data_IF_174376840184
#
_entry.id   IF_174376840184
#
_cell.length_a   1.000
_cell.length_b   1.000
_cell.length_c   1.000
_cell.angle_alpha   90.00
_cell.angle_beta   90.00
_cell.angle_gamma   90.00
#
_symmetry.space_group_name_H-M   'P 1'
#
loop_
_entity.id
_entity.type
_entity.pdbx_description
1 polymer ?
#
# COMPACT_ATOMS: atom_id res chain seq x y z
N UNK A 1 14.44 -5.22 -52.30
CA UNK A 1 13.45 -5.16 -51.32
C UNK A 1 13.68 -6.02 -50.76
N UNK A 2 14.06 -5.07 -49.29
CA UNK A 2 14.42 -5.62 -47.46
C UNK A 2 13.44 -4.61 -46.69
N UNK A 3 12.48 -5.26 -46.94
CA UNK A 3 12.10 -4.71 -45.53
C UNK A 3 12.21 -5.41 -43.80
N UNK A 4 13.08 -4.30 -43.44
CA UNK A 4 13.42 -4.49 -41.75
C UNK A 4 12.34 -3.57 -40.91
N UNK A 5 11.95 -4.06 -40.47
CA UNK A 5 10.86 -3.97 -39.35
C UNK A 5 11.85 -3.02 -37.93
N UNK A 6 11.55 -1.54 -38.22
CA UNK A 6 12.41 -0.52 -37.23
C UNK A 6 10.82 -0.44 -36.62
N UNK A 7 11.03 -1.68 -35.69
CA UNK A 7 9.80 -1.31 -34.50
C UNK A 7 10.68 -0.27 -33.50
N UNK A 8 9.75 0.81 -33.33
CA UNK A 8 10.62 1.90 -32.16
C UNK A 8 9.65 1.35 -31.10
N UNK A 9 9.76 0.23 -30.45
CA UNK A 9 9.64 -0.09 -29.07
C UNK A 9 10.69 0.83 -28.23
N UNK A 10 9.97 2.37 -27.92
CA UNK A 10 10.90 3.05 -26.56
C UNK A 10 10.78 2.47 -25.86
N UNK A 11 11.51 1.68 -25.24
CA UNK A 11 11.77 0.73 -23.76
C UNK A 11 11.94 2.19 -22.54
N UNK A 12 10.78 2.68 -22.28
CA UNK A 12 10.98 3.58 -21.16
C UNK A 12 11.74 3.24 -19.79
N UNK A 13 13.06 3.96 -19.80
CA UNK A 13 13.78 3.65 -18.80
C UNK A 13 13.64 3.55 -17.30
N UNK A 14 13.54 2.60 -17.18
CA UNK A 14 13.02 2.17 -15.78
C UNK A 14 14.31 2.86 -14.84
N UNK A 15 13.61 3.57 -13.84
CA UNK A 15 14.77 5.24 -13.34
C UNK A 15 14.86 3.92 -11.99
N UNK A 16 16.51 4.40 -11.76
CA UNK A 16 17.28 4.17 -11.05
C UNK A 16 16.80 4.13 -9.84
N UNK A 17 16.28 3.28 -8.89
CA UNK A 17 15.17 3.78 -8.23
C UNK A 17 16.20 3.89 -6.73
N UNK A 18 15.92 4.90 -6.72
CA UNK A 18 17.00 5.30 -5.33
C UNK A 18 16.46 4.90 -4.11
N UNK A 19 17.77 4.52 -3.03
CA UNK A 19 17.05 4.18 -1.88
C UNK A 19 16.10 4.78 -1.19
N UNK A 20 16.62 6.34 -0.95
CA UNK A 20 15.59 7.25 -0.53
C UNK A 20 14.43 6.85 -1.35
N UNK A 21 13.85 6.59 -2.75
CA UNK A 21 12.56 6.58 -3.09
C UNK A 21 12.03 5.67 -2.71
N UNK A 22 12.79 4.69 -2.58
CA UNK A 22 12.30 3.29 -1.72
C UNK A 22 11.75 3.48 0.03
N UNK A 23 12.36 4.14 0.71
CA UNK A 23 12.52 4.55 1.79
C UNK A 23 11.15 5.27 1.93
N UNK A 24 10.78 6.61 1.09
CA UNK A 24 10.13 7.64 1.02
C UNK A 24 8.99 6.76 0.83
N UNK A 25 8.63 5.54 -0.61
CA UNK A 25 7.74 4.81 -0.55
C UNK A 25 6.97 4.08 0.49
N UNK A 26 8.27 2.93 1.01
CA UNK A 26 7.69 3.14 2.69
C UNK A 26 7.09 3.57 3.41
N UNK A 27 7.53 4.79 4.05
CA UNK A 27 7.28 5.71 5.02
C UNK A 27 5.44 6.09 4.72
N UNK A 28 5.53 6.22 2.74
CA UNK A 28 4.02 6.70 2.79
C UNK A 28 3.15 5.48 3.02
N UNK A 29 3.55 4.22 2.66
CA UNK A 29 2.65 3.18 3.60
C UNK A 29 2.39 3.11 4.57
N UNK A 30 3.39 3.27 5.73
CA UNK A 30 3.46 3.36 7.29
C UNK A 30 2.41 4.79 7.57
N UNK A 31 2.47 5.34 7.12
CA UNK A 31 1.55 6.78 7.05
C UNK A 31 0.13 6.48 6.79
N UNK A 32 -0.17 5.98 5.76
CA UNK A 32 -1.47 5.10 5.29
C UNK A 32 -2.02 4.19 6.32
N UNK A 33 -0.99 3.25 6.63
CA UNK A 33 -1.44 2.34 7.85
C UNK A 33 -2.01 2.78 9.09
N UNK A 34 -0.99 3.14 9.61
CA UNK A 34 -1.10 4.41 11.05
C UNK A 34 -2.38 5.08 10.89
N UNK A 35 -2.82 5.93 9.95
CA UNK A 35 -3.97 6.61 9.74
C UNK A 35 -5.20 5.69 9.39
N UNK A 36 -5.24 4.37 8.57
CA UNK A 36 -6.35 3.88 8.96
C UNK A 36 -6.64 3.05 10.06
N UNK A 37 -5.58 2.18 10.29
CA UNK A 37 -5.78 1.94 11.88
C UNK A 37 -5.72 2.62 13.04
N UNK A 38 -5.81 4.04 12.93
CA UNK A 38 -6.40 4.87 14.25
C UNK A 38 -7.88 5.05 13.96
N UNK A 39 -8.03 5.11 12.76
CA UNK A 39 -9.46 5.70 12.52
C UNK A 39 -10.60 3.90 13.00
N UNK A 40 -9.61 3.01 12.39
CA UNK A 40 -10.54 1.84 12.50
C UNK A 40 -10.51 1.33 14.53
N UNK A 41 -9.64 2.13 14.96
CA UNK A 41 -9.56 1.84 16.88
C UNK A 41 -10.59 2.96 17.08
N UNK A 42 -10.76 4.20 16.58
CA UNK A 42 -11.58 4.92 16.74
C UNK A 42 -13.19 4.38 16.75
N UNK A 43 -13.50 3.74 15.69
CA UNK A 43 -14.52 3.73 15.16
C UNK A 43 -15.00 2.73 16.21
N UNK A 44 -16.36 2.83 16.64
CA UNK A 44 -17.57 2.34 18.00
C UNK A 44 -17.43 0.60 17.68
N UNK A 45 -17.29 0.01 18.36
CA UNK A 45 -17.37 -1.43 18.13
C UNK A 45 -18.80 -2.11 18.07
N UNK A 46 -20.02 -1.03 17.27
CA UNK A 46 -20.93 -1.18 16.76
C UNK A 46 -20.96 -1.08 15.32
N UNK A 47 -19.98 -0.47 14.67
CA UNK A 47 -19.88 -0.03 13.38
C UNK A 47 -19.04 -0.81 12.55
N UNK A 48 -18.35 -2.27 13.66
CA UNK A 48 -17.37 -3.14 12.74
C UNK A 48 -18.59 -4.35 12.33
N UNK A 49 -19.84 -4.17 13.12
CA UNK A 49 -20.93 -5.37 12.65
C UNK A 49 -21.48 -5.16 11.26
N UNK A 50 -21.66 -3.49 11.30
CA UNK A 50 -22.20 -3.12 10.05
C UNK A 50 -21.42 -3.07 8.80
N UNK A 51 -20.10 -3.57 8.91
CA UNK A 51 -19.18 -3.51 7.64
C UNK A 51 -18.60 -5.03 7.66
N UNK A 52 -19.87 -5.91 8.29
CA UNK A 52 -19.61 -7.20 8.55
C UNK A 52 -18.31 -8.04 8.33
N UNK A 53 -17.49 -7.40 9.25
CA UNK A 53 -15.85 -7.80 9.57
C UNK A 53 -16.15 -8.37 10.98
N UNK A 54 -15.03 -9.27 11.25
CA UNK A 54 -15.08 -10.21 12.38
C UNK A 54 -14.28 -9.27 13.34
N UNK A 55 -15.21 -9.05 14.73
CA UNK A 55 -14.36 -8.14 15.82
C UNK A 55 -13.16 -8.43 15.76
N UNK A 56 -12.40 -9.68 15.94
CA UNK A 56 -11.14 -10.41 16.21
C UNK A 56 -10.49 -9.97 15.63
N UNK A 57 -10.76 -9.85 14.07
CA UNK A 57 -9.97 -9.51 12.49
C UNK A 57 -9.45 -8.16 13.11
N UNK A 58 -10.49 -7.54 12.87
CA UNK A 58 -10.12 -5.89 13.35
C UNK A 58 -8.82 -5.71 14.60
N UNK A 59 -9.55 -6.32 15.96
CA UNK A 59 -8.52 -6.13 16.94
C UNK A 59 -7.05 -6.89 16.46
N UNK A 60 -7.04 -7.88 15.84
CA UNK A 60 -6.10 -8.25 14.99
C UNK A 60 -4.90 -7.39 14.62
N UNK A 61 -6.09 -6.68 13.55
CA UNK A 61 -5.20 -5.56 12.22
C UNK A 61 -4.69 -4.42 13.38
N UNK A 62 -5.72 -4.15 13.90
CA UNK A 62 -5.41 -2.76 15.11
C UNK A 62 -4.02 -3.11 15.88
N UNK A 63 -3.55 -4.08 16.30
CA UNK A 63 -3.11 -4.36 17.18
C UNK A 63 -1.38 -5.00 16.16
N UNK A 64 -1.82 -4.58 14.98
CA UNK A 64 -0.31 -4.81 14.11
C UNK A 64 0.41 -3.69 14.43
N UNK A 65 1.96 -3.50 14.45
CA UNK A 65 2.27 -2.38 13.99
C UNK A 65 2.41 -1.90 12.92
N UNK A 66 2.43 -0.23 13.07
CA UNK A 66 2.55 0.99 11.17
C UNK A 66 3.40 0.40 10.20
N UNK A 67 4.62 -0.52 10.63
CA UNK A 67 5.77 -0.40 9.84
C UNK A 67 5.49 -2.06 9.06
N UNK A 68 4.20 -2.99 9.65
CA UNK A 68 4.12 -4.71 8.98
C UNK A 68 3.25 -4.14 8.36
N UNK A 69 2.83 -4.74 7.39
CA UNK A 69 1.78 -4.84 6.21
C UNK A 69 1.19 -5.98 6.75
#
# INVERSE_FOLDING_TARGET
MENVTQTCEQVIPVSRQTWLQLIYSKLVVWRRNYRTRRHLKDLPEHLWDDIGLEANEIRDEVSKPFWRE
#
